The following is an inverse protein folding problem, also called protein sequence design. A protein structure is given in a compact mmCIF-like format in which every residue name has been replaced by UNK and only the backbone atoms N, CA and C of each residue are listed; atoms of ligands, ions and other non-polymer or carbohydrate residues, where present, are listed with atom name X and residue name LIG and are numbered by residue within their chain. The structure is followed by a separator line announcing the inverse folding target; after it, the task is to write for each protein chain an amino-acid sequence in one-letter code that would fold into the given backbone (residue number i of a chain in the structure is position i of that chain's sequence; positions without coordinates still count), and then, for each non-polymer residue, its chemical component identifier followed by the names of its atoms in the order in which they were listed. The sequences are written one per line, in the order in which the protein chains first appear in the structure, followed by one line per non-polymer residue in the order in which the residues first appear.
data_IF_889024819661
#
_entry.id   IF_889024819661
#
_cell.length_a   1.000
_cell.length_b   1.000
_cell.length_c   1.000
_cell.angle_alpha   90.00
_cell.angle_beta   90.00
_cell.angle_gamma   90.00
#
_symmetry.space_group_name_H-M   'P 1'
#
loop_
_entity.id
_entity.type
_entity.pdbx_description
1 polymer ?
#
# COMPACT_ATOMS: atom_id res chain seq x y z
N UNK A 1 -25.68 8.94 -2.10
CA UNK A 1 -25.01 8.05 -1.48
C UNK A 1 -25.78 6.58 -0.83
N UNK A 2 -25.38 5.51 -1.24
CA UNK A 2 -26.01 4.29 -0.71
C UNK A 2 -26.24 4.40 1.21
N UNK A 3 -26.95 3.81 1.62
CA UNK A 3 -27.41 3.50 3.35
C UNK A 3 -26.61 2.82 3.98
N UNK A 4 -25.73 3.51 4.67
CA UNK A 4 -24.67 2.70 5.42
C UNK A 4 -25.48 1.21 5.86
N UNK A 5 -24.60 0.52 6.13
CA UNK A 5 -24.76 -1.00 6.12
C UNK A 5 -23.56 -1.57 7.50
N UNK A 6 -24.45 -1.09 8.55
CA UNK A 6 -23.74 -0.91 9.99
C UNK A 6 -22.78 -2.30 10.39
N UNK A 7 -23.80 -3.71 9.78
CA UNK A 7 -23.21 -4.81 10.55
C UNK A 7 -22.35 -5.46 9.38
N UNK A 8 -22.24 -4.90 7.70
CA UNK A 8 -21.13 -4.94 6.95
C UNK A 8 -20.03 -4.53 7.16
N UNK A 9 -19.91 -3.11 7.79
CA UNK A 9 -19.10 -2.26 8.13
C UNK A 9 -17.96 -3.48 9.40
N UNK A 10 -18.82 -3.37 10.38
CA UNK A 10 -18.79 -4.07 11.66
C UNK A 10 -17.64 -5.65 11.27
N UNK A 11 -18.26 -6.66 10.00
CA UNK A 11 -17.70 -7.53 9.78
C UNK A 11 -16.59 -7.02 9.10
N UNK A 12 -16.17 -6.33 8.38
CA UNK A 12 -14.98 -6.23 7.91
C UNK A 12 -14.10 -5.21 8.36
N UNK A 13 -14.31 -4.09 9.39
CA UNK A 13 -13.39 -3.82 10.51
C UNK A 13 -12.78 -5.08 11.65
N UNK A 14 -13.65 -5.83 11.58
CA UNK A 14 -12.41 -7.15 12.58
C UNK A 14 -11.97 -8.01 11.33
N UNK A 15 -12.19 -8.10 10.72
CA UNK A 15 -11.17 -8.66 9.18
C UNK A 15 -10.12 -7.93 9.16
N UNK A 16 -10.05 -6.51 9.39
CA UNK A 16 -9.00 -5.70 8.72
C UNK A 16 -8.03 -5.76 10.23
N UNK A 17 -8.60 -5.97 11.08
CA UNK A 17 -7.62 -5.58 12.62
C UNK A 17 -7.14 -6.96 12.13
N UNK A 18 -7.57 -8.17 12.00
CA UNK A 18 -7.16 -8.94 11.73
C UNK A 18 -5.96 -9.70 10.82
N UNK A 19 -5.76 -9.11 9.91
CA UNK A 19 -5.00 -8.44 8.96
C UNK A 19 -3.28 -8.13 9.02
N UNK A 20 -4.13 -6.94 9.81
CA UNK A 20 -2.94 -5.76 10.13
C UNK A 20 -1.95 -6.13 11.57
N UNK A 21 -2.71 -6.94 12.10
CA UNK A 21 -1.83 -8.05 13.23
C UNK A 21 -1.50 -9.46 12.96
N UNK A 22 -0.70 -10.05 11.58
CA UNK A 22 -0.54 -11.25 11.48
C UNK A 22 0.53 -11.90 12.80
N UNK A 23 -0.21 -12.74 13.12
CA UNK A 23 0.05 -13.59 14.33
C UNK A 23 -0.05 -13.49 15.86
N UNK A 24 -1.23 -12.29 15.58
CA UNK A 24 -1.75 -11.66 17.49
C UNK A 24 -2.69 -13.04 16.85
N UNK A 25 -3.69 -12.75 18.23
CA UNK A 25 -4.52 -14.00 18.67
C UNK A 25 -5.59 -13.39 19.05
N UNK A 26 -7.04 -12.86 19.05
CA UNK A 26 -7.89 -12.00 19.66
C UNK A 26 -9.11 -12.91 20.36
N UNK A 27 -9.29 -12.65 21.85
CA UNK A 27 -10.30 -12.86 22.07
C UNK A 27 -11.78 -11.77 22.18
N UNK A 28 -12.72 -12.55 21.97
CA UNK A 28 -14.16 -11.58 21.80
C UNK A 28 -13.66 -10.26 22.48
N UNK A 29 -13.57 -10.47 23.36
CA UNK A 29 -13.52 -8.90 24.36
C UNK A 29 -12.48 -7.80 23.74
N UNK A 30 -11.33 -8.46 23.25
CA UNK A 30 -10.03 -7.95 22.34
C UNK A 30 -10.86 -7.18 21.31
N UNK A 31 -11.45 -8.45 20.48
CA UNK A 31 -12.11 -7.46 19.37
C UNK A 31 -12.99 -6.42 19.48
N UNK A 32 -13.88 -6.59 20.33
CA UNK A 32 -15.37 -5.84 20.88
C UNK A 32 -14.41 -4.42 21.11
N UNK A 33 -13.35 -4.77 22.17
CA UNK A 33 -12.72 -3.13 22.61
C UNK A 33 -12.03 -2.51 21.10
N UNK A 34 -10.99 -2.94 20.69
CA UNK A 34 -10.27 -2.54 19.01
C UNK A 34 -11.40 -2.17 18.77
N UNK A 35 -12.53 -2.65 18.34
CA UNK A 35 -13.22 -2.16 16.61
C UNK A 35 -14.45 -1.66 17.45
N UNK A 36 -14.35 -0.62 18.83
CA UNK A 36 -15.59 -0.23 19.44
C UNK A 36 -16.94 -0.63 19.55
N UNK A 37 -17.10 -2.09 19.68
CA UNK A 37 -18.44 -2.63 19.32
C UNK A 37 -18.68 -2.92 20.39
N UNK A 38 -19.84 -3.27 21.36
CA UNK A 38 -20.66 -3.87 22.05
C UNK A 38 -19.94 -5.50 21.91
N UNK A 39 -19.90 -6.07 23.38
CA UNK A 39 -19.87 -7.50 23.04
C UNK A 39 -20.95 -8.34 22.15
N UNK A 40 -22.43 -8.01 22.73
CA UNK A 40 -23.24 -9.01 21.81
C UNK A 40 -22.92 -8.57 20.69
N UNK A 41 -22.92 -7.12 19.64
CA UNK A 41 -22.47 -7.19 18.18
C UNK A 41 -21.58 -7.87 17.79
N UNK A 42 -20.62 -7.48 18.25
CA UNK A 42 -19.03 -8.47 18.39
C UNK A 42 -19.77 -9.91 18.18
N UNK A 43 -20.05 -10.31 19.51
CA UNK A 43 -20.58 -11.78 19.29
C UNK A 43 -21.36 -12.17 18.10
N UNK A 44 -22.27 -11.70 17.80
CA UNK A 44 -23.36 -12.00 16.61
C UNK A 44 -22.30 -11.53 15.11
N UNK A 45 -21.49 -11.02 15.03
CA UNK A 45 -20.68 -10.30 13.37
C UNK A 45 -19.84 -11.67 13.86
N UNK A 46 -18.93 -12.33 14.69
CA UNK A 46 -17.95 -13.31 14.91
C UNK A 46 -18.26 -14.12 14.44
N UNK A 47 -19.96 -15.03 15.26
CA UNK A 47 -20.18 -15.94 14.65
C UNK A 47 -21.07 -15.98 13.45
N UNK A 48 -21.26 -15.58 12.45
CA UNK A 48 -21.36 -15.18 11.04
C UNK A 48 -19.95 -15.56 9.96
N UNK A 49 -19.49 -14.92 10.79
CA UNK A 49 -18.41 -15.11 10.37
C UNK A 49 -17.37 -16.48 10.18
N UNK A 50 -17.21 -17.05 11.44
CA UNK A 50 -16.78 -18.25 11.72
C UNK A 50 -17.71 -19.46 11.56
N UNK A 51 -18.84 -19.39 11.18
CA UNK A 51 -20.11 -20.07 10.56
C UNK A 51 -19.34 -20.31 9.10
N UNK A 52 -19.39 -18.87 8.27
CA UNK A 52 -19.31 -18.62 6.91
C UNK A 52 -16.99 -19.39 6.57
N UNK A 53 -16.43 -19.28 7.64
CA UNK A 53 -14.67 -19.86 7.90
C UNK A 53 -14.23 -18.77 7.24
N UNK A 54 -14.85 -17.97 7.46
CA UNK A 54 -13.90 -15.97 7.12
C UNK A 54 -13.04 -16.24 8.58
N UNK A 55 -13.37 -16.48 9.76
CA UNK A 55 -12.76 -16.49 10.58
C UNK A 55 -12.75 -17.97 11.31
N UNK A 56 -11.10 -18.42 12.01
CA UNK A 56 -11.28 -19.39 12.76
C UNK A 56 -11.16 -19.62 14.31
N UNK A 57 -11.75 -20.24 15.04
CA UNK A 57 -11.73 -20.04 16.80
C UNK A 57 -10.88 -20.87 17.32
N UNK A 58 -10.08 -20.24 18.28
CA UNK A 58 -9.07 -21.47 18.76
C UNK A 58 -10.05 -22.09 19.92
N UNK A 59 -10.26 -23.62 19.66
CA UNK A 59 -10.84 -24.55 20.30
C UNK A 59 -10.90 -24.23 22.57
N UNK A 60 -9.52 -24.26 22.77
CA UNK A 60 -9.40 -24.16 23.85
C UNK A 60 -9.30 -22.59 24.48
N UNK A 61 -8.50 -21.33 23.72
CA UNK A 61 -7.99 -20.30 23.81
C UNK A 61 -9.31 -19.49 23.61
N UNK A 62 -10.17 -19.76 22.61
CA UNK A 62 -11.29 -19.40 22.72
C UNK A 62 -11.14 -17.62 22.00
N UNK A 63 -9.78 -17.82 20.85
CA UNK A 63 -9.08 -16.55 20.42
C UNK A 63 -9.52 -16.77 19.35
N UNK A 64 -9.47 -15.95 18.10
CA UNK A 64 -10.05 -15.59 16.80
C UNK A 64 -9.06 -15.52 16.18
N UNK A 65 -8.80 -15.86 14.75
CA UNK A 65 -7.67 -15.77 13.52
C UNK A 65 -8.72 -15.37 12.20
N UNK A 66 -7.47 -15.49 11.05
CA UNK A 66 -8.78 -15.59 9.99
C UNK A 66 -8.67 -17.07 9.36
N UNK A 67 -9.67 -17.18 9.23
CA UNK A 67 -10.15 -18.31 8.84
C UNK A 67 -9.87 -19.14 7.03
N UNK A 68 -9.88 -19.76 6.43
CA UNK A 68 -9.85 -20.58 5.25
C UNK A 68 -10.28 -20.31 4.18
N UNK A 69 -11.98 -19.40 4.50
CA UNK A 69 -12.88 -18.88 3.54
C UNK A 69 -11.85 -17.86 3.18
N UNK A 70 -11.00 -16.62 3.66
CA UNK A 70 -10.14 -15.62 3.14
C UNK A 70 -9.08 -15.93 2.06
N UNK A 71 -8.77 -17.52 2.34
CA UNK A 71 -7.48 -17.85 1.21
C UNK A 71 -8.17 -18.28 -0.11
N UNK A 72 -9.41 -18.72 -0.20
CA UNK A 72 -9.90 -18.85 -1.54
C UNK A 72 -10.42 -18.05 -1.97
N UNK A 73 -10.58 -16.64 -0.93
CA UNK A 73 -11.16 -15.24 -1.48
C UNK A 73 -10.02 -14.69 -2.47
N UNK A 74 -8.98 -14.60 -1.67
CA UNK A 74 -7.92 -14.43 -1.98
C UNK A 74 -7.27 -14.98 -3.71
N UNK A 75 -7.51 -15.90 -3.73
CA UNK A 75 -6.59 -16.73 -4.84
C UNK A 75 -7.81 -16.15 -5.94
N UNK A 76 -9.05 -16.43 -5.69
CA UNK A 76 -10.07 -15.79 -7.09
C UNK A 76 -9.91 -14.54 -6.95
N UNK A 77 -9.47 -13.34 -6.34
CA UNK A 77 -8.91 -12.00 -6.53
C UNK A 77 -7.80 -12.53 -7.28
N UNK A 78 -7.27 -13.22 -7.46
CA UNK A 78 -5.70 -13.16 -7.59
C UNK A 78 -5.68 -13.50 -9.47
N UNK A 79 -6.46 -14.74 -9.17
CA UNK A 79 -7.32 -14.91 -10.93
C UNK A 79 -7.78 -13.73 -11.71
N UNK A 80 -9.23 -12.88 -10.76
CA UNK A 80 -8.87 -11.87 -11.93
C UNK A 80 -8.25 -10.83 -12.18
N UNK A 81 -7.18 -11.12 -11.46
CA UNK A 81 -6.09 -9.55 -11.48
C UNK A 81 -5.10 -10.08 -12.03
N UNK A 82 -4.60 -10.55 -13.18
CA UNK A 82 -3.85 -11.16 -13.92
C UNK A 82 -2.72 -10.34 -13.46
N UNK A 83 -2.52 -9.03 -13.80
CA UNK A 83 -1.36 -7.87 -13.41
C UNK A 83 -0.59 -8.53 -12.54
N UNK A 84 -1.39 -8.43 -11.33
CA UNK A 84 -0.61 -9.48 -10.33
C UNK A 84 -0.10 -9.93 -9.89
N UNK A 85 -0.31 -11.12 -10.68
CA UNK A 85 0.78 -12.27 -10.86
C UNK A 85 1.47 -12.26 -11.83
N UNK A 86 1.34 -11.52 -12.72
CA UNK A 86 2.73 -11.05 -14.14
C UNK A 86 3.51 -10.29 -13.13
N UNK A 87 3.02 -9.00 -12.52
CA UNK A 87 4.14 -8.35 -11.70
C UNK A 87 5.08 -9.13 -11.03
N UNK A 88 4.44 -10.01 -9.70
CA UNK A 88 4.64 -10.61 -9.04
C UNK A 88 5.71 -11.38 -9.73
N UNK A 89 5.97 -12.05 -10.78
CA UNK A 89 7.04 -13.02 -11.65
C UNK A 89 8.15 -12.21 -11.82
N UNK A 90 7.64 -11.07 -12.03
CA UNK A 90 8.90 -9.48 -12.60
C UNK A 90 9.64 -9.42 -11.75
N UNK A 91 9.29 -9.01 -9.94
CA UNK A 91 9.99 -8.21 -9.40
C UNK A 91 11.00 -8.63 -9.11
N UNK A 92 11.43 -10.33 -8.28
CA UNK A 92 12.13 -10.66 -8.41
C UNK A 92 13.96 -10.24 -9.07
N UNK A 93 13.45 -10.06 -10.55
CA UNK A 93 14.98 -9.86 -10.99
C UNK A 93 14.66 -8.02 -11.47
N UNK A 94 13.80 -7.36 -10.70
CA UNK A 94 14.31 -6.19 -11.15
C UNK A 94 15.10 -6.06 -9.74
N UNK A 95 14.47 -6.29 -8.42
CA UNK A 95 15.53 -6.37 -7.33
C UNK A 95 16.69 -6.94 -7.59
N UNK A 96 17.07 -7.89 -8.13
CA UNK A 96 18.41 -8.10 -8.56
C UNK A 96 19.16 -6.97 -9.36
N UNK A 97 18.26 -6.67 -10.12
CA UNK A 97 19.32 -5.81 -10.87
C UNK A 97 19.39 -4.36 -10.26
N UNK A 98 18.42 -3.61 -9.34
CA UNK A 98 18.11 -2.23 -9.09
C UNK A 98 19.20 -2.87 -7.45
N UNK A 99 19.88 -4.22 -7.35
CA UNK A 99 19.63 -4.43 -6.06
C UNK A 99 19.11 -3.43 -4.57
N UNK A 100 17.88 -3.72 -4.58
CA UNK A 100 17.04 -3.33 -3.99
C UNK A 100 15.56 -3.87 -3.88
N UNK A 101 14.91 -3.29 -2.77
CA UNK A 101 13.79 -4.04 -2.63
C UNK A 101 12.61 -3.15 -3.59
N UNK A 102 11.78 -4.41 -4.51
CA UNK A 102 10.65 -4.43 -5.25
C UNK A 102 9.47 -4.72 -5.00
N UNK A 103 8.49 -3.69 -5.01
CA UNK A 103 7.03 -4.64 -4.04
C UNK A 103 6.04 -3.91 -5.48
N UNK A 104 4.99 -5.39 -5.69
CA UNK A 104 3.83 -4.86 -5.96
C UNK A 104 2.76 -4.52 -5.00
N UNK A 105 2.22 -3.00 -5.65
CA UNK A 105 1.25 -2.61 -5.12
C UNK A 105 -0.24 -2.39 -5.49
N UNK A 106 -1.27 -2.53 -4.63
CA UNK A 106 -2.63 -2.46 -5.64
C UNK A 106 -3.24 -1.23 -4.55
N UNK A 107 -4.01 -0.36 -5.54
CA UNK A 107 -4.60 1.02 -4.39
C UNK A 107 -6.20 0.18 -4.49
N UNK A 108 -6.67 0.65 -3.12
CA UNK A 108 -8.10 0.60 -2.49
C UNK A 108 -8.82 1.71 -2.87
N UNK A 109 -9.91 2.05 -2.73
CA UNK A 109 -10.39 3.62 -2.98
C UNK A 109 -9.46 4.38 -1.26
N UNK A 110 -9.17 3.52 0.02
CA UNK A 110 -8.18 4.31 0.60
C UNK A 110 -6.75 3.86 1.19
N UNK A 111 -6.59 2.32 0.51
CA UNK A 111 -5.40 2.06 0.70
C UNK A 111 -4.24 1.52 -0.02
N UNK A 112 -3.13 1.70 -0.68
CA UNK A 112 -2.15 0.53 -0.75
C UNK A 112 -1.73 -0.38 -0.24
N UNK A 113 -2.02 -1.03 -0.95
CA UNK A 113 -1.87 -2.64 -0.37
C UNK A 113 -0.48 -3.42 -1.00
N UNK A 114 0.37 -3.97 -0.07
CA UNK A 114 1.22 -4.55 -0.91
C UNK A 114 1.16 -5.82 -0.84
N UNK A 115 0.88 -6.48 -2.18
CA UNK A 115 0.59 -7.87 -2.57
C UNK A 115 1.38 -8.73 -3.02
N UNK A 116 2.99 -8.28 -2.86
CA UNK A 116 4.01 -8.83 -3.59
C UNK A 116 4.92 -8.27 -3.03
N UNK A 117 6.37 -8.95 -2.49
CA UNK A 117 7.77 -8.11 -2.52
C UNK A 117 8.49 -9.16 -2.71
N UNK A 118 9.40 -8.63 -3.75
CA UNK A 118 10.80 -9.55 -4.21
C UNK A 118 12.08 -8.30 -3.70
N UNK A 119 13.24 -9.38 -3.67
CA UNK A 119 14.32 -8.78 -2.76
C UNK A 119 14.51 -9.38 -1.60
N UNK A 120 16.08 -9.36 -1.22
CA UNK A 120 16.60 -9.63 0.59
C UNK A 120 16.23 -8.78 1.36
N UNK A 121 15.65 -8.17 0.98
CA UNK A 121 15.67 -6.98 2.54
C UNK A 121 17.30 -5.89 2.56
N UNK A 122 16.70 -5.01 1.56
CA UNK A 122 17.77 -4.30 1.71
C UNK A 122 17.90 -3.22 3.14
N UNK A 123 19.26 -2.97 3.23
CA UNK A 123 19.33 -1.88 4.84
C UNK A 123 19.08 -0.92 4.47
N UNK A 124 18.45 -0.38 3.35
CA UNK A 124 18.03 1.30 3.56
C UNK A 124 16.22 1.44 3.01
N UNK A 125 15.51 -0.42 2.87
CA UNK A 125 14.59 -0.48 2.80
C UNK A 125 13.31 -0.40 3.96
N UNK A 126 12.26 0.01 4.33
CA UNK A 126 11.34 0.28 4.77
C UNK A 126 10.82 -1.20 5.61
N UNK A 127 11.67 -2.32 4.68
CA UNK A 127 11.15 -3.85 5.60
C UNK A 127 9.52 -4.12 4.58
N UNK A 128 9.20 -3.92 3.89
CA UNK A 128 7.66 -4.18 3.35
C UNK A 128 7.95 -5.65 3.52
N UNK A 129 5.71 -6.07 4.16
CA UNK A 129 5.84 -7.55 4.00
C UNK A 129 4.31 -7.66 3.49
N UNK A 130 4.52 -8.27 2.39
CA UNK A 130 2.83 -9.01 1.90
C UNK A 130 1.57 -8.90 2.62
N UNK A 131 0.74 -8.22 2.09
CA UNK A 131 -0.83 -8.14 3.07
C UNK A 131 -0.20 -7.20 3.84
N UNK A 132 0.72 -6.11 3.89
CA UNK A 132 0.57 -4.73 4.50
C UNK A 132 -0.18 -3.90 3.96
N UNK A 133 -0.53 -2.88 4.32
CA UNK A 133 -1.19 -1.65 4.03
C UNK A 133 -0.81 -0.11 4.67
N UNK A 134 -1.03 0.71 3.74
CA UNK A 134 -0.50 2.03 4.28
C UNK A 134 -1.52 2.83 3.45
N UNK A 135 -2.05 4.04 4.15
CA UNK A 135 -3.33 4.62 4.05
C UNK A 135 -2.96 5.82 2.34
N UNK A 136 -4.03 5.82 1.40
CA UNK A 136 -4.20 6.14 0.29
C UNK A 136 -4.37 7.66 0.31
N UNK A 137 -3.21 8.43 1.12
CA UNK A 137 -3.52 9.90 1.27
C UNK A 137 -2.28 10.92 0.75
N UNK A 138 -2.42 12.32 0.33
CA UNK A 138 -1.32 12.64 -0.34
C UNK A 138 0.02 12.24 0.61
N UNK A 139 1.34 12.95 -0.10
CA UNK A 139 1.81 12.46 -1.15
C UNK A 139 1.90 10.93 -2.29
N UNK A 140 1.23 9.90 -0.69
CA UNK A 140 1.59 8.64 -1.48
C UNK A 140 0.26 8.38 -2.13
N UNK A 141 1.01 7.70 -3.03
CA UNK A 141 -0.29 7.08 -4.07
C UNK A 141 -0.36 7.95 -5.58
N UNK A 142 0.60 9.11 -5.50
CA UNK A 142 0.67 9.90 -6.90
C UNK A 142 0.70 9.05 -8.30
N UNK A 143 1.54 7.84 -8.03
CA UNK A 143 1.35 7.19 -9.18
C UNK A 143 -0.05 6.14 -9.69
N UNK A 144 -1.06 6.26 -8.57
CA UNK A 144 -2.36 6.20 -8.95
C UNK A 144 -3.31 7.08 -9.26
N UNK A 145 -3.01 8.51 -8.68
CA UNK A 145 -3.19 9.21 -9.01
C UNK A 145 -3.02 10.19 -9.97
N UNK A 146 -2.06 10.38 -10.49
CA UNK A 146 -1.89 10.52 -11.92
C UNK A 146 -2.45 10.76 -13.19
N UNK A 147 -3.06 9.52 -12.85
CA UNK A 147 -4.15 9.19 -14.23
C UNK A 147 -5.65 8.24 -13.94
N UNK A 148 -6.12 9.04 -12.53
CA UNK A 148 -7.31 8.80 -11.76
C UNK A 148 -8.54 10.12 -12.35
N UNK A 149 -9.67 9.82 -12.33
CA UNK A 149 -10.63 10.59 -12.45
C UNK A 149 -10.39 12.00 -11.87
N UNK A 150 -10.98 12.89 -12.00
CA UNK A 150 -10.99 14.05 -11.25
C UNK A 150 -11.80 14.00 -9.68
N UNK A 151 -12.44 13.49 -9.73
CA UNK A 151 -13.49 12.76 -8.36
C UNK A 151 -12.63 12.20 -7.74
N UNK A 152 -12.13 11.25 -8.05
CA UNK A 152 -10.42 9.93 -7.28
C UNK A 152 -9.43 11.00 -6.56
N UNK A 153 -9.11 11.62 -7.03
CA UNK A 153 -8.37 12.79 -6.90
C UNK A 153 -8.81 13.79 -5.92
N UNK A 154 -9.89 14.63 -5.98
CA UNK A 154 -10.31 15.32 -5.16
C UNK A 154 -10.57 14.37 -3.81
N UNK A 155 -11.36 13.46 -4.01
CA UNK A 155 -11.20 12.18 -2.63
C UNK A 155 -10.32 11.75 -2.00
N UNK A 156 -8.96 11.78 -2.99
CA UNK A 156 -7.79 11.33 -2.37
C UNK A 156 -6.81 12.65 -1.70
N UNK A 157 -7.31 13.56 -2.27
CA UNK A 157 -6.64 15.47 -1.24
C UNK A 157 -7.59 15.54 -0.52
N UNK A 158 -8.83 15.67 -0.23
CA UNK A 158 -9.80 15.63 0.63
C UNK A 158 -9.42 14.41 2.58
N UNK A 159 -8.52 13.15 1.71
CA UNK A 159 -8.12 12.47 3.24
C UNK A 159 -6.32 12.91 3.60
N UNK A 160 -5.78 14.22 3.33
CA UNK A 160 -4.97 14.53 3.62
C UNK A 160 -5.34 15.53 5.02
N UNK A 161 -4.48 15.36 6.11
CA UNK A 161 -4.54 15.46 7.50
C UNK A 161 -3.61 17.27 7.59
N UNK A 162 -3.78 17.52 6.77
CA UNK A 162 -3.05 19.25 6.01
C UNK A 162 -3.62 19.57 5.21
N UNK A 163 -3.46 21.19 5.31
CA UNK A 163 -3.69 22.05 4.30
C UNK A 163 -3.00 21.92 2.63
N UNK A 164 -3.14 21.67 1.84
CA UNK A 164 -2.14 21.36 0.57
C UNK A 164 -2.02 22.67 -0.37
N UNK A 165 -0.66 22.70 -0.80
CA UNK A 165 -0.89 23.35 -2.00
C UNK A 165 -0.90 22.87 -3.41
N UNK A 166 -2.13 23.38 -3.70
CA UNK A 166 -2.90 22.70 -4.47
C UNK A 166 -1.62 22.53 -6.06
N UNK A 167 -1.50 23.58 -6.53
CA UNK A 167 -0.40 23.86 -7.38
C UNK A 167 1.20 23.19 -7.64
N UNK A 168 1.41 22.32 -6.22
CA UNK A 168 2.46 21.65 -5.99
C UNK A 168 1.64 20.28 -6.28
N UNK A 169 0.70 20.13 -5.92
CA UNK A 169 -0.38 18.67 -6.10
C UNK A 169 -0.05 18.32 -7.87
N UNK A 170 -0.86 19.37 -8.14
CA UNK A 170 -1.10 19.40 -9.89
C UNK A 170 0.29 19.29 -10.33
N UNK A 171 1.34 20.06 -10.51
CA UNK A 171 2.59 19.82 -10.94
C UNK A 171 3.41 18.68 -10.39
N UNK A 172 3.27 17.43 -9.21
CA UNK A 172 3.38 16.47 -9.22
C UNK A 172 2.97 15.66 -10.07
N UNK A 173 1.24 15.21 -10.17
CA UNK A 173 1.08 14.66 -10.87
C UNK A 173 0.97 14.77 -12.60
N UNK A 174 1.01 16.20 -13.11
CA UNK A 174 1.56 16.43 -14.45
C UNK A 174 2.86 15.68 -14.75
N UNK A 175 3.98 16.12 -13.82
CA UNK A 175 5.31 15.36 -13.66
C UNK A 175 5.53 13.38 -13.94
N UNK A 176 4.68 13.23 -12.96
CA UNK A 176 4.08 11.39 -13.35
C UNK A 176 3.75 11.50 -13.98
N UNK A 177 2.64 12.05 -14.86
CA UNK A 177 2.25 11.64 -16.32
C UNK A 177 3.45 11.91 -17.44
N UNK A 178 3.96 12.82 -17.40
CA UNK A 178 5.03 12.87 -18.74
C UNK A 178 6.12 12.19 -18.45
N UNK A 179 6.38 11.55 -17.38
CA UNK A 179 7.49 10.80 -17.27
C UNK A 179 7.45 9.24 -17.15
N UNK A 180 6.22 8.88 -16.63
CA UNK A 180 5.59 7.58 -16.31
C UNK A 180 6.09 7.09 -15.24
N UNK A 181 6.38 7.48 -14.15
CA UNK A 181 7.08 7.17 -12.84
C UNK A 181 6.83 8.37 -11.88
N UNK A 182 7.00 7.52 -11.04
CA UNK A 182 6.65 8.33 -9.59
C UNK A 182 7.69 8.31 -8.74
N UNK A 183 9.05 9.19 -8.34
CA UNK A 183 10.31 9.31 -7.48
C UNK A 183 9.57 9.98 -6.23
N UNK A 184 10.00 9.06 -5.08
CA UNK A 184 10.02 9.72 -3.33
C UNK A 184 11.11 9.92 -3.27
N UNK A 185 11.15 10.95 -2.27
CA UNK A 185 12.44 11.30 -1.04
C UNK A 185 12.67 10.34 -0.49
N UNK A 186 13.59 9.99 0.23
CA UNK A 186 13.60 9.27 1.83
C UNK A 186 13.21 10.82 2.75
N UNK A 187 11.70 10.55 2.86
CA UNK A 187 11.42 11.62 4.05
C UNK A 187 11.31 11.26 5.51
N UNK A 188 10.80 11.54 6.13
CA UNK A 188 10.20 11.68 7.34
C UNK A 188 9.23 10.12 7.47
N UNK A 189 8.42 10.26 6.81
CA UNK A 189 7.60 9.14 6.40
C UNK A 189 8.13 7.82 5.69
N UNK A 190 9.21 7.88 4.70
CA UNK A 190 10.19 6.87 4.53
C UNK A 190 10.99 6.14 5.50
N UNK A 191 11.27 6.79 6.34
CA UNK A 191 12.19 6.52 8.37
C UNK A 191 11.15 6.07 9.23
N UNK A 192 9.90 6.51 8.91
CA UNK A 192 8.25 6.00 9.45
C UNK A 192 8.03 4.85 9.65
N UNK A 193 8.38 4.26 7.99
CA UNK A 193 7.61 3.55 7.50
C UNK A 193 8.55 1.86 7.82
N UNK A 194 10.27 2.36 7.63
CA UNK A 194 10.94 1.40 7.61
C UNK A 194 11.71 1.46 9.27
N UNK A 195 11.39 2.23 10.51
CA UNK A 195 11.27 2.14 11.77
C UNK A 195 10.90 0.53 11.83
N UNK A 196 11.68 0.08 12.74
CA UNK A 196 11.72 -1.78 13.13
C UNK A 196 9.87 -1.24 13.82
N UNK A 197 8.97 -2.12 13.72
CA UNK A 197 7.76 -2.11 13.97
C UNK A 197 8.04 -3.29 15.11
N UNK A 198 8.25 -2.80 16.32
CA UNK A 198 9.20 -3.48 17.65
C UNK A 198 8.05 -4.66 17.53
N UNK A 199 8.66 -5.58 17.57
CA UNK A 199 7.94 -7.37 18.10
C UNK A 199 7.85 -6.72 19.31
N UNK A 200 6.67 -6.22 19.65
CA UNK A 200 6.67 -6.06 21.32
C UNK A 200 5.50 -6.83 21.56
N UNK A 201 5.89 -8.23 22.17
CA UNK A 201 5.42 -8.82 22.95
C UNK A 201 5.22 -8.32 24.70
N UNK A 202 4.48 -7.28 24.32
CA UNK A 202 4.00 -6.30 25.51
C UNK A 202 2.81 -5.97 25.14
N UNK A 203 1.28 -6.57 25.76
CA UNK A 203 0.17 -5.89 25.85
C UNK A 203 0.26 -4.12 26.22
N UNK A 204 -0.25 -3.43 25.18
CA UNK A 204 -0.46 -1.95 25.79
C UNK A 204 -0.93 -1.30 24.41
N UNK A 205 -2.67 -1.13 24.63
CA UNK A 205 -3.24 -0.08 23.64
C UNK A 205 -2.37 1.05 22.96
N UNK A 206 -2.04 0.40 21.76
CA UNK A 206 -1.46 1.62 20.26
C UNK A 206 -1.89 1.34 18.98
N UNK A 207 -3.13 1.34 19.17
CA UNK A 207 -3.78 0.96 17.73
C UNK A 207 -5.00 2.15 17.20
N UNK A 208 -5.27 3.04 18.25
CA UNK A 208 -6.26 4.17 17.29
C UNK A 208 -5.09 4.91 16.64
N UNK A 209 -4.44 5.27 17.67
CA UNK A 209 -3.27 6.51 17.52
C UNK A 209 -2.35 5.99 16.18
N UNK A 210 -2.39 4.96 15.99
CA UNK A 210 -0.95 4.67 15.05
C UNK A 210 -1.42 5.13 13.53
N UNK A 211 -2.56 4.82 13.29
CA UNK A 211 -3.23 5.33 11.08
C UNK A 211 -3.48 6.82 11.43
N UNK A 212 -3.94 7.59 12.14
CA UNK A 212 -4.40 8.95 12.50
C UNK A 212 -2.83 9.64 12.39
N UNK A 213 -2.13 8.84 12.89
CA UNK A 213 -0.60 9.43 13.41
C UNK A 213 0.05 9.07 12.00
N UNK A 214 0.22 8.03 11.45
CA UNK A 214 0.81 7.79 10.26
C UNK A 214 0.58 8.62 8.86
N UNK A 215 -1.17 8.73 8.87
CA UNK A 215 -1.45 9.76 7.74
C UNK A 215 -1.21 11.29 8.05
N UNK A 216 -1.03 11.15 9.14
CA UNK A 216 -0.45 13.30 9.78
C UNK A 216 0.78 13.15 9.13
N UNK A 217 1.68 12.30 9.83
CA UNK A 217 3.31 12.11 9.41
C UNK A 217 3.38 12.03 7.90
N UNK A 218 2.36 11.38 7.19
CA UNK A 218 2.63 11.17 5.76
C UNK A 218 2.93 13.04 5.01
N UNK A 219 0.88 13.52 5.43
CA UNK A 219 0.60 14.38 4.97
C UNK A 219 1.55 15.74 5.49
N UNK A 220 2.28 15.64 6.86
CA UNK A 220 2.97 16.78 7.47
C UNK A 220 4.66 17.06 6.25
N UNK A 221 5.46 15.75 6.24
CA UNK A 221 6.51 15.44 6.03
C UNK A 221 6.76 14.62 5.03
N UNK A 222 5.43 14.74 3.86
CA UNK A 222 5.87 13.73 2.63
C UNK A 222 6.03 14.33 1.65
N UNK A 223 7.39 14.63 1.04
CA UNK A 223 7.93 15.38 -0.22
C UNK A 223 6.98 14.95 -1.28
N UNK A 224 5.95 15.81 -2.11
CA UNK A 224 6.06 15.55 -3.47
C UNK A 224 6.99 14.91 -4.36
N UNK A 225 6.50 14.70 -5.32
CA UNK A 225 7.41 13.92 -6.48
C UNK A 225 8.70 14.88 -6.83
N UNK A 226 9.87 14.49 -7.33
CA UNK A 226 11.04 15.31 -7.36
C UNK A 226 10.80 16.10 -9.12
N UNK A 227 10.37 17.21 -9.73
CA UNK A 227 9.69 17.82 -10.72
C UNK A 227 11.28 18.29 -11.82
N UNK A 228 11.65 18.47 -11.24
CA UNK A 228 13.21 18.48 -12.22
C UNK A 228 14.77 17.99 -11.51
N UNK A 229 15.01 16.81 -12.08
CA UNK A 229 16.13 16.24 -11.54
C UNK A 229 17.26 16.51 -12.75
N UNK A 230 18.69 17.03 -11.74
CA UNK A 230 19.88 17.15 -12.28
C UNK A 230 20.45 16.62 -12.22
N UNK A 231 21.40 16.13 -13.74
CA UNK A 231 22.02 14.78 -13.76
C UNK A 231 22.98 14.68 -13.05
N UNK A 232 23.80 15.65 -12.37
CA UNK A 232 25.19 15.70 -11.61
C UNK A 232 24.72 15.80 -10.45
N UNK A 233 23.66 16.59 -9.53
CA UNK A 233 23.54 16.63 -8.17
C UNK A 233 23.02 15.31 -7.19
N UNK A 234 23.27 15.48 -6.27
CA UNK A 234 23.01 14.19 -5.53
C UNK A 234 21.33 13.94 -4.82
N UNK A 235 20.96 13.04 -4.73
CA UNK A 235 19.22 12.86 -4.18
C UNK A 235 19.53 11.55 -2.97
N UNK A 236 18.65 11.70 -2.46
CA UNK A 236 18.45 10.59 -1.46
C UNK A 236 17.06 10.17 -1.74
N UNK A 237 16.94 9.06 -2.83
CA UNK A 237 15.77 8.28 -3.50
C UNK A 237 15.36 7.44 -2.57
N UNK A 238 14.29 7.32 -1.82
CA UNK A 238 13.18 6.64 -1.15
C UNK A 238 12.41 5.65 -1.84
N UNK A 239 11.84 5.94 -3.12
CA UNK A 239 11.44 4.97 -3.67
C UNK A 239 11.34 5.90 -5.45
N UNK A 240 11.04 4.58 -6.42
CA UNK A 240 10.74 4.71 -7.70
C UNK A 240 9.30 3.80 -8.42
N UNK A 241 8.45 4.33 -8.22
CA UNK A 241 7.09 3.80 -8.99
C UNK A 241 6.30 3.92 -10.04
N UNK A 242 6.00 2.84 -10.98
CA UNK A 242 5.38 3.05 -12.06
C UNK A 242 4.25 2.47 -12.56
N UNK A 243 3.54 2.96 -13.01
CA UNK A 243 1.72 1.95 -13.18
C UNK A 243 2.14 0.87 -14.13
N UNK A 244 1.17 0.19 -13.49
CA UNK A 244 0.60 -1.28 -14.73
C UNK A 244 -0.71 -0.82 -15.23
N UNK A 245 -1.37 -0.62 -16.65
CA UNK A 245 -2.44 -0.37 -16.91
C UNK A 245 -3.29 -1.59 -17.42
N UNK A 246 -4.40 -1.21 -17.23
CA UNK A 246 -5.35 -2.37 -17.45
C UNK A 246 -6.01 -1.93 -18.74
N UNK A 247 -6.83 -2.68 -19.44
CA UNK A 247 -7.22 -2.69 -20.94
C UNK A 247 -8.14 -1.53 -20.80
N UNK A 248 -8.60 -1.07 -19.97
CA UNK A 248 -9.23 0.71 -20.13
C UNK A 248 -8.28 1.63 -19.88
N UNK A 249 -7.05 1.74 -19.70
CA UNK A 249 -5.97 2.23 -18.78
C UNK A 249 -6.06 3.20 -17.97
N UNK A 250 -6.77 2.67 -16.49
CA UNK A 250 -7.08 2.53 -15.55
C UNK A 250 -5.77 1.77 -14.53
N UNK A 251 -5.46 2.58 -13.52
CA UNK A 251 -3.81 2.32 -12.90
C UNK A 251 -4.39 1.67 -11.63
N UNK A 252 -4.28 0.35 -11.36
CA UNK A 252 -4.93 -0.45 -10.30
C UNK A 252 -3.94 -0.81 -9.67
N UNK A 253 -2.60 -1.37 -10.13
CA UNK A 253 -1.50 -2.06 -9.78
C UNK A 253 -0.08 -1.31 -10.16
N UNK A 254 0.86 -0.94 -9.00
CA UNK A 254 2.51 -0.52 -9.39
C UNK A 254 3.24 -1.10 -9.01
N UNK A 255 4.39 -0.99 -9.70
CA UNK A 255 6.32 -1.22 -8.93
C UNK A 255 6.54 -0.98 -8.57
N UNK A 256 6.94 -0.76 -7.44
CA UNK A 256 7.86 0.28 -6.68
C UNK A 256 9.07 -0.07 -6.09
N UNK A 257 10.01 0.03 -6.31
CA UNK A 257 11.40 0.09 -5.78
C UNK A 257 12.06 1.01 -5.07
N UNK A 258 12.49 0.25 -3.57
CA UNK A 258 12.86 1.13 -2.49
C UNK A 258 14.24 0.51 -2.22
N UNK A 259 14.57 1.48 -0.85
CA UNK A 259 15.67 1.07 -0.47
C UNK A 259 17.25 1.07 -1.01
N UNK A 260 17.36 2.00 -1.58
CA UNK A 260 18.19 2.45 -2.46
C UNK A 260 19.72 2.95 -1.56
N UNK A 261 21.11 3.41 -1.78
CA UNK A 261 21.89 3.17 -1.10
C UNK A 261 21.62 4.76 -1.13
N UNK A 262 22.02 5.63 -0.10
CA UNK A 262 22.11 7.13 -0.13
C UNK A 262 23.06 7.87 -1.09
N UNK A 263 23.05 8.91 -1.59
CA UNK A 263 23.90 9.64 -2.21
C UNK A 263 23.59 9.37 -4.09
N UNK A 264 22.79 9.03 -4.84
CA UNK A 264 22.97 8.80 -5.80
C UNK A 264 22.53 9.99 -6.86
N UNK A 265 23.45 10.29 -8.18
CA UNK A 265 22.90 11.41 -8.74
C UNK A 265 21.73 11.25 -9.36
N UNK A 266 21.41 11.99 -10.18
CA UNK A 266 20.41 12.42 -10.89
C UNK A 266 20.39 11.63 -11.99
N UNK A 267 21.10 11.49 -13.00
CA UNK A 267 21.56 10.59 -13.55
C UNK A 267 20.94 8.85 -13.26
N UNK A 268 21.33 8.35 -11.83
CA UNK A 268 21.51 7.24 -11.82
C UNK A 268 19.68 7.37 -10.83
N UNK A 269 18.93 8.20 -10.37
CA UNK A 269 17.81 8.51 -10.21
C UNK A 269 17.12 8.04 -11.34
N UNK A 270 17.47 8.97 -12.57
CA UNK A 270 16.22 8.69 -14.05
C UNK A 270 16.54 7.44 -14.50
N UNK A 271 17.83 7.13 -14.49
CA UNK A 271 18.11 5.43 -14.91
C UNK A 271 17.25 4.49 -14.16
N UNK A 272 16.52 4.73 -12.59
CA UNK A 272 16.56 3.76 -11.75
C UNK A 272 14.81 3.78 -12.47
N UNK A 273 14.29 4.89 -12.07
CA UNK A 273 12.84 5.29 -12.75
C UNK A 273 12.51 4.45 -13.87
N UNK A 274 13.22 4.83 -14.99
CA UNK A 274 12.90 3.89 -16.47
C UNK A 274 13.17 2.48 -16.52
N UNK A 275 14.36 2.19 -15.38
CA UNK A 275 14.04 0.67 -15.50
C UNK A 275 12.73 0.39 -14.77
N UNK A 276 12.13 0.68 -13.55
CA UNK A 276 10.85 0.23 -12.64
C UNK A 276 9.82 0.39 -13.97
N UNK A 277 9.80 1.60 -14.67
CA UNK A 277 8.64 1.60 -15.75
C UNK A 277 8.64 0.72 -16.77
N UNK A 278 9.81 0.27 -17.29
CA UNK A 278 10.29 -0.88 -18.49
C UNK A 278 9.56 -1.89 -17.70
N UNK A 279 10.04 -2.22 -16.64
CA UNK A 279 9.55 -3.83 -16.28
C UNK A 279 7.73 -3.27 -16.19
N UNK A 280 7.07 -2.52 -15.44
CA UNK A 280 6.06 -2.02 -15.37
C UNK A 280 5.22 -2.08 -16.54
N UNK A 281 5.69 -1.73 -17.78
CA UNK A 281 5.17 -1.72 -19.20
C UNK A 281 5.32 -2.81 -19.69
N UNK A 282 6.44 -3.78 -19.34
CA UNK A 282 6.13 -5.27 -19.60
C UNK A 282 5.06 -6.51 -18.91
N UNK A 283 4.68 -6.17 -17.74
CA UNK A 283 3.29 -6.37 -17.33
C UNK A 283 2.03 -5.98 -17.82
N UNK A 284 2.13 -4.74 -18.42
CA UNK A 284 1.00 -4.13 -18.96
C UNK A 284 0.41 -4.50 -20.18
N UNK A 285 1.87 -4.50 -21.02
CA UNK A 285 1.51 -5.29 -22.33
C UNK A 285 1.14 -6.76 -22.21
N UNK A 286 1.86 -7.93 -21.20
CA UNK A 286 1.52 -9.14 -21.24
C UNK A 286 -0.05 -9.45 -20.83
N UNK A 287 -0.25 -8.47 -19.95
CA UNK A 287 -1.92 -8.03 -19.13
C UNK A 287 -2.42 -7.48 -20.07
N UNK A 288 -2.48 -7.14 -21.59
CA UNK A 288 -3.00 -6.38 -22.73
C UNK A 288 -3.64 -5.19 -22.22
N UNK A 289 -2.99 -4.28 -21.12
CA UNK A 289 -3.21 -2.97 -20.91
C UNK A 289 -3.18 -1.79 -21.70
N UNK A 290 -3.54 -0.95 -21.51
CA UNK A 290 -3.38 0.32 -22.55
C UNK A 290 -2.80 0.96 -22.07
N UNK A 291 -1.28 0.98 -22.70
CA UNK A 291 -0.86 2.05 -22.30
C UNK A 291 -1.12 3.66 -22.36
N UNK A 292 -0.87 4.25 -21.32
CA UNK A 292 -1.16 6.04 -21.68
C UNK A 292 0.08 6.90 -21.51
N UNK A 293 0.36 7.69 -22.72
CA UNK A 293 1.51 8.28 -22.66
C UNK A 293 1.38 9.84 -22.15
#
# INVERSE_FOLDING_TARGET
MARPAPAAERALTIIDLLVTHPGEQFTISDLARRTGMSLGSAHAVLAVLEERGYLARHPVRRTYGLGPALVSAGMAALDQHPAIRVATEQIGGLAAELDADVVVTAATPVDIVFVAVGGRGSRYGPGFREGERVPLVPPLGLVFMAWAHADEVEAWLGRAAVDLDRDRVDVALATVRDRGYALGRVGEVGRTLAAPRASSGSSGAADGGSRESLMETISLHGDYDLPNIEPEKEYELGMASAPVFDADGRVFVAITASGFTPGLTGREVTEIGERVKACATVVTKQTRGRLRG
#
